data_IF_906423477521
#
_entry.id   IF_906423477521
#
_cell.length_a   1.000
_cell.length_b   1.000
_cell.length_c   1.000
_cell.angle_alpha   90.00
_cell.angle_beta   90.00
_cell.angle_gamma   90.00
#
_symmetry.space_group_name_H-M   'P 1'
#
loop_
_entity.id
_entity.type
_entity.pdbx_description
1 polymer ?
#
# COMPACT_ATOMS: atom_id res chain seq x y z
N UNK A 1 6.73 1.58 -13.07
CA UNK A 1 5.33 1.78 -13.17
C UNK A 1 5.10 1.68 -15.12
N UNK A 2 4.08 0.98 -15.19
CA UNK A 2 3.58 1.07 -16.37
C UNK A 2 2.43 1.74 -16.67
N UNK A 3 1.82 1.92 -17.51
CA UNK A 3 0.57 3.03 -17.47
C UNK A 3 -0.31 1.92 -19.19
N UNK A 4 -1.22 1.90 -18.86
CA UNK A 4 -2.51 1.59 -19.95
C UNK A 4 -3.78 2.25 -19.91
N UNK A 5 -4.03 3.11 -20.80
CA UNK A 5 -4.54 3.64 -21.14
C UNK A 5 -5.52 3.16 -22.08
N UNK A 6 -6.86 3.54 -21.76
CA UNK A 6 -8.17 2.42 -22.23
C UNK A 6 -8.72 3.45 -23.07
N UNK A 7 -9.38 3.68 -24.42
CA UNK A 7 -10.26 5.03 -25.25
C UNK A 7 -9.70 5.30 -25.59
N UNK A 8 -8.15 5.59 -26.35
CA UNK A 8 -7.20 6.43 -26.59
C UNK A 8 -6.11 6.08 -26.38
N UNK A 9 -5.12 7.38 -27.42
CA UNK A 9 -3.62 7.04 -27.08
C UNK A 9 -2.67 8.06 -26.32
N UNK A 10 -3.81 8.96 -25.91
CA UNK A 10 -3.28 9.81 -24.67
C UNK A 10 -4.46 10.14 -23.83
N UNK A 11 -3.91 10.59 -22.21
CA UNK A 11 -5.35 11.43 -21.44
C UNK A 11 -5.28 12.63 -22.12
N UNK A 12 -6.96 12.43 -21.96
CA UNK A 12 -7.49 14.00 -21.82
C UNK A 12 -7.26 14.74 -21.22
N UNK A 13 -6.88 15.86 -20.85
CA UNK A 13 -6.38 17.09 -19.56
C UNK A 13 -7.58 17.75 -19.73
N UNK A 14 -8.56 18.01 -20.38
CA UNK A 14 -10.17 18.12 -20.05
C UNK A 14 -10.40 18.23 -18.21
N UNK A 15 -10.83 19.52 -17.39
CA UNK A 15 -11.40 19.60 -16.46
C UNK A 15 -12.95 19.17 -16.60
N UNK A 16 -12.71 17.19 -16.37
CA UNK A 16 -14.20 17.04 -16.40
C UNK A 16 -14.89 17.39 -14.84
N UNK A 17 -16.15 17.55 -14.78
CA UNK A 17 -17.05 17.50 -13.13
C UNK A 17 -17.43 15.93 -12.58
N UNK A 18 -17.06 16.33 -11.46
CA UNK A 18 -17.05 14.97 -10.62
C UNK A 18 -18.29 14.01 -11.27
N UNK A 19 -19.14 14.35 -11.79
CA UNK A 19 -20.17 13.54 -12.42
C UNK A 19 -19.98 12.56 -13.55
N UNK A 20 -18.96 13.49 -14.70
CA UNK A 20 -18.23 13.59 -16.05
C UNK A 20 -17.50 12.11 -15.48
N UNK A 21 -16.44 12.46 -14.33
CA UNK A 21 -15.65 11.80 -14.44
C UNK A 21 -16.27 9.71 -13.60
N UNK A 22 -17.20 9.55 -12.98
CA UNK A 22 -17.92 8.82 -12.40
C UNK A 22 -18.39 8.09 -13.60
N UNK A 23 -18.89 8.68 -15.01
CA UNK A 23 -19.88 8.24 -15.68
C UNK A 23 -18.69 7.56 -16.40
N UNK A 24 -17.66 8.25 -17.24
CA UNK A 24 -16.26 7.97 -17.71
C UNK A 24 -15.63 6.32 -17.28
N UNK A 25 -15.74 6.60 -15.90
CA UNK A 25 -15.55 5.24 -15.11
C UNK A 25 -16.27 4.21 -15.28
N UNK A 26 -17.44 4.62 -14.94
CA UNK A 26 -18.19 3.25 -15.61
C UNK A 26 -18.32 2.90 -16.95
N UNK A 27 -17.82 3.73 -18.21
CA UNK A 27 -18.53 3.56 -19.00
C UNK A 27 -17.28 2.76 -19.81
N UNK A 28 -15.90 2.86 -19.52
CA UNK A 28 -14.62 2.00 -18.85
C UNK A 28 -14.72 1.10 -18.63
N UNK A 29 -15.26 0.67 -17.55
CA UNK A 29 -15.11 -0.59 -16.53
C UNK A 29 -14.98 -1.89 -17.36
N UNK A 30 -15.68 -2.54 -18.35
CA UNK A 30 -15.37 -4.11 -18.64
C UNK A 30 -14.25 -3.67 -19.72
N UNK A 31 -13.42 -2.35 -20.33
CA UNK A 31 -12.14 -2.88 -20.86
C UNK A 31 -11.12 -2.67 -19.79
N UNK A 32 -11.48 -1.94 -18.75
CA UNK A 32 -10.33 -1.94 -17.50
C UNK A 32 -10.14 -3.30 -17.14
N UNK A 33 -11.32 -3.63 -16.53
CA UNK A 33 -11.64 -4.51 -16.40
C UNK A 33 -10.73 -6.10 -16.90
N UNK A 34 -10.81 -6.01 -18.88
CA UNK A 34 -10.39 -7.19 -19.21
C UNK A 34 -8.77 -6.87 -19.38
N UNK A 35 -8.33 -5.68 -19.71
CA UNK A 35 -6.93 -5.11 -19.84
C UNK A 35 -6.06 -5.77 -18.15
N UNK A 36 -6.99 -5.94 -17.12
CA UNK A 36 -6.03 -6.57 -15.81
C UNK A 36 -6.49 -7.44 -16.12
N UNK A 37 -7.29 -8.11 -16.25
CA UNK A 37 -7.34 -9.57 -16.24
C UNK A 37 -6.20 -10.06 -17.54
N UNK A 38 -6.08 -9.77 -18.42
CA UNK A 38 -5.24 -9.92 -19.39
C UNK A 38 -3.99 -9.87 -18.90
N UNK A 39 -3.16 -9.45 -17.82
CA UNK A 39 -2.36 -9.65 -17.38
C UNK A 39 -1.85 -10.58 -16.60
N UNK A 40 -2.97 -10.78 -15.33
CA UNK A 40 -2.90 -11.83 -14.69
C UNK A 40 -2.89 -13.25 -15.28
N UNK A 41 -4.08 -13.62 -15.84
CA UNK A 41 -4.43 -14.51 -16.48
C UNK A 41 -3.12 -14.59 -17.43
N UNK A 42 -2.04 -14.04 -17.77
CA UNK A 42 -1.37 -14.19 -18.95
C UNK A 42 0.35 -14.65 -18.00
N UNK A 43 0.09 -14.76 -16.85
CA UNK A 43 1.26 -14.89 -16.02
C UNK A 43 0.79 -15.81 -14.44
N UNK A 44 1.88 -16.55 -14.26
CA UNK A 44 1.59 -17.71 -13.24
C UNK A 44 2.33 -16.58 -11.83
N UNK A 45 2.86 -15.77 -11.67
CA UNK A 45 3.18 -15.05 -10.68
C UNK A 45 1.61 -14.45 -9.90
N UNK A 46 2.28 -13.79 -8.76
CA UNK A 46 1.23 -13.42 -7.54
C UNK A 46 1.09 -11.93 -8.09
N UNK A 47 -0.52 -11.66 -8.09
CA UNK A 47 -0.62 -10.39 -8.34
C UNK A 47 -2.21 -9.69 -7.60
N UNK A 48 -1.92 -8.67 -6.83
CA UNK A 48 -2.58 -7.37 -6.41
C UNK A 48 -3.43 -6.68 -6.59
N UNK A 49 -4.67 -6.63 -7.17
CA UNK A 49 -5.18 -6.08 -7.70
C UNK A 49 -5.98 -4.85 -6.84
N UNK A 50 -6.05 -3.59 -6.91
CA UNK A 50 -6.56 -2.44 -6.23
C UNK A 50 -7.62 -1.61 -7.45
N UNK A 51 -9.04 -1.81 -6.73
CA UNK A 51 -9.95 -1.42 -7.21
C UNK A 51 -10.89 -0.26 -6.70
N UNK A 52 -11.75 0.43 -6.91
CA UNK A 52 -12.34 1.68 -6.42
C UNK A 52 -13.91 1.12 -6.02
N UNK A 53 -14.49 0.52 -7.22
CA UNK A 53 -16.05 0.98 -6.67
C UNK A 53 -15.92 -0.74 -6.86
N UNK A 54 -17.19 -1.26 -6.56
CA UNK A 54 -17.57 -2.20 -5.85
C UNK A 54 -17.77 -3.53 -7.61
N UNK A 55 -18.71 -2.91 -8.54
CA UNK A 55 -18.38 -3.58 -9.73
C UNK A 55 -17.22 -3.76 -10.76
N UNK A 56 -16.12 -2.73 -9.94
CA UNK A 56 -15.16 -3.33 -10.70
C UNK A 56 -14.34 -4.56 -10.03
N UNK A 57 -14.32 -4.11 -8.81
CA UNK A 57 -13.96 -5.31 -7.90
C UNK A 57 -14.97 -6.84 -8.02
N UNK A 58 -16.15 -7.10 -8.58
CA UNK A 58 -16.89 -8.08 -8.95
C UNK A 58 -16.42 -8.87 -10.13
N UNK A 59 -16.00 -7.44 -10.94
CA UNK A 59 -16.19 -7.84 -12.61
C UNK A 59 -14.26 -8.50 -12.77
N UNK A 60 -13.70 -8.08 -12.10
CA UNK A 60 -12.06 -8.18 -12.01
C UNK A 60 -12.20 -9.88 -11.22
N UNK A 61 -12.92 -10.12 -10.14
CA UNK A 61 -12.96 -11.70 -9.56
C UNK A 61 -13.51 -12.23 -10.54
N UNK A 62 -14.65 -12.38 -11.13
CA UNK A 62 -15.28 -13.17 -12.50
C UNK A 62 -13.68 -13.06 -13.68
N UNK A 63 -13.28 -12.28 -13.79
CA UNK A 63 -12.30 -12.80 -15.05
C UNK A 63 -11.18 -13.11 -14.97
N UNK A 64 -10.34 -12.59 -13.34
CA UNK A 64 -9.36 -13.30 -13.24
C UNK A 64 -8.97 -14.81 -12.97
N UNK A 65 -8.55 -15.30 -13.19
CA UNK A 65 -7.93 -16.78 -13.11
C UNK A 65 -7.34 -16.77 -11.42
N UNK A 66 -8.11 -17.59 -10.56
CA UNK A 66 -7.72 -18.13 -9.06
C UNK A 66 -7.46 -16.95 -8.31
N UNK A 67 -8.69 -16.09 -9.37
CA UNK A 67 -8.87 -14.92 -7.71
C UNK A 67 -9.53 -15.11 -6.90
N UNK A 68 -9.23 -14.19 -5.82
CA UNK A 68 -9.88 -13.86 -4.44
C UNK A 68 -10.59 -12.32 -4.31
N UNK A 69 -11.87 -12.11 -3.82
CA UNK A 69 -12.53 -10.55 -3.90
C UNK A 69 -12.52 -10.72 -1.69
N UNK A 70 -12.16 -9.83 -1.91
CA UNK A 70 -11.95 -8.86 -0.34
C UNK A 70 -13.36 -7.48 -0.58
N UNK A 71 -14.39 -8.10 0.05
CA UNK A 71 -15.12 -6.24 0.13
C UNK A 71 -15.35 -6.08 1.67
N UNK A 72 -16.08 -5.12 2.00
CA UNK A 72 -15.81 -3.71 2.82
C UNK A 72 -17.21 -5.06 3.69
N UNK A 73 -18.10 -5.64 2.79
CA UNK A 73 -19.21 -6.40 3.76
C UNK A 73 -18.64 -7.75 4.12
N UNK A 74 -17.77 -8.00 3.63
CA UNK A 74 -17.25 -9.56 4.30
C UNK A 74 -16.89 -9.86 5.62
N UNK A 75 -17.25 -11.38 5.96
CA UNK A 75 -16.82 -11.06 7.46
C UNK A 75 -15.68 -11.19 8.13
N UNK A 76 -15.26 -10.96 8.85
CA UNK A 76 -14.40 -10.69 9.74
C UNK A 76 -13.10 -11.80 9.21
N UNK A 77 -13.89 -12.79 9.83
CA UNK A 77 -13.11 -14.34 9.50
C UNK A 77 -12.33 -14.43 7.95
N UNK A 78 -13.24 -14.21 7.23
CA UNK A 78 -13.08 -14.39 5.82
C UNK A 78 -11.43 -13.45 5.19
N UNK A 79 -11.74 -12.51 5.75
CA UNK A 79 -10.75 -10.92 5.29
C UNK A 79 -9.65 -11.44 5.74
N UNK A 80 -9.42 -12.11 7.05
CA UNK A 80 -8.42 -11.98 7.62
C UNK A 80 -7.62 -13.60 7.34
N UNK A 81 -8.38 -14.46 6.74
CA UNK A 81 -7.88 -15.92 6.49
C UNK A 81 -7.49 -15.45 5.00
N UNK A 82 -8.20 -14.88 3.88
CA UNK A 82 -7.97 -14.19 2.24
C UNK A 82 -6.47 -13.89 2.35
N UNK A 83 -6.39 -12.81 3.41
CA UNK A 83 -5.06 -12.08 3.74
C UNK A 83 -3.87 -12.69 4.07
N UNK A 84 -4.18 -13.48 4.88
CA UNK A 84 -3.25 -14.78 5.14
C UNK A 84 -2.71 -15.61 4.03
N UNK A 85 -3.74 -16.04 3.48
CA UNK A 85 -3.82 -17.16 2.37
C UNK A 85 -2.85 -16.40 1.13
N UNK A 86 -3.21 -14.93 1.19
CA UNK A 86 -2.47 -14.24 0.12
C UNK A 86 -1.05 -14.11 0.90
N UNK A 87 -0.86 -13.65 1.80
CA UNK A 87 0.74 -13.62 2.40
C UNK A 87 1.63 -14.89 2.20
N UNK A 88 0.83 -15.86 2.41
CA UNK A 88 1.63 -17.38 2.46
C UNK A 88 1.68 -18.04 1.00
N UNK A 89 1.58 -16.97 0.30
CA UNK A 89 1.90 -17.59 -1.47
C UNK A 89 0.89 -18.57 -1.96
N UNK A 90 -0.15 -18.48 -1.24
CA UNK A 90 -1.43 -19.71 -1.52
C UNK A 90 -2.66 -18.94 -2.44
N UNK A 91 -2.69 -17.54 -2.73
CA UNK A 91 -3.68 -17.18 -3.66
C UNK A 91 -2.76 -16.28 -4.84
N UNK A 92 -3.03 -16.86 -5.93
CA UNK A 92 -2.54 -15.90 -6.96
C UNK A 92 -2.94 -14.41 -7.54
N UNK A 93 -4.12 -14.57 -7.03
CA UNK A 93 -4.65 -12.99 -7.43
C UNK A 93 -5.79 -12.74 -6.55
N UNK A 94 -5.25 -11.40 -5.72
CA UNK A 94 -6.19 -10.81 -4.35
C UNK A 94 -6.64 -9.57 -5.13
N UNK A 95 -7.88 -9.35 -5.49
CA UNK A 95 -9.17 -8.10 -5.63
C UNK A 95 -9.30 -7.62 -4.58
N UNK A 96 -8.85 -6.32 -4.52
CA UNK A 96 -9.83 -5.78 -2.86
C UNK A 96 -9.51 -4.12 -3.59
N UNK A 97 -9.81 -3.33 -2.20
CA UNK A 97 -9.72 -2.23 -2.43
C UNK A 97 -8.53 -1.36 -1.09
N UNK A 98 -7.93 -0.26 -1.54
CA UNK A 98 -7.29 0.82 -0.76
C UNK A 98 -7.63 0.88 0.11
N UNK A 99 -9.07 1.12 1.23
CA UNK A 99 -9.65 1.25 1.84
C UNK A 99 -10.45 0.27 2.96
N UNK A 100 -9.81 -0.82 2.48
CA UNK A 100 -10.26 -2.29 3.04
C UNK A 100 -8.82 -2.70 3.53
N UNK A 101 -7.71 -2.83 2.55
CA UNK A 101 -6.14 -3.57 2.85
C UNK A 101 -5.44 -2.77 2.46
N UNK A 102 -5.73 -1.66 2.61
CA UNK A 102 -4.34 -0.26 1.90
C UNK A 102 -3.80 -0.13 3.21
N UNK A 103 -4.24 -0.62 4.58
CA UNK A 103 -3.61 -0.36 5.76
C UNK A 103 -3.39 -2.17 6.40
N UNK A 104 -1.81 -1.78 7.27
CA UNK A 104 -1.62 -2.80 7.83
C UNK A 104 -0.83 -3.86 7.64
N UNK A 105 -0.86 -4.17 6.01
CA UNK A 105 -0.44 -6.19 5.89
C UNK A 105 0.86 -5.52 5.29
N UNK A 106 1.40 -6.44 5.17
CA UNK A 106 2.87 -6.54 4.54
C UNK A 106 3.02 -7.49 3.62
N UNK A 107 2.96 -7.47 1.81
CA UNK A 107 2.85 -8.14 0.91
C UNK A 107 3.96 -8.04 0.24
N UNK A 108 5.25 -8.14 0.76
CA UNK A 108 6.57 -8.08 0.12
C UNK A 108 6.97 -9.32 -0.86
N UNK A 109 6.27 -10.37 -0.69
CA UNK A 109 6.43 -11.66 -2.04
C UNK A 109 5.71 -11.41 -2.71
N UNK A 110 4.57 -10.52 -2.64
CA UNK A 110 4.20 -10.10 -4.42
C UNK A 110 4.81 -8.73 -4.81
N UNK A 111 5.00 -8.60 -5.90
CA UNK A 111 5.37 -7.86 -6.56
C UNK A 111 5.34 -7.06 -7.95
N UNK A 112 3.94 -7.62 -8.31
CA UNK A 112 3.15 -7.56 -9.61
C UNK A 112 1.86 -6.64 -8.62
N UNK A 113 1.09 -5.56 -9.36
CA UNK A 113 0.67 -4.55 -8.95
C UNK A 113 -0.15 -4.07 -9.88
N UNK A 114 -1.49 -4.07 -9.85
CA UNK A 114 -2.77 -3.54 -10.71
C UNK A 114 -3.23 -2.51 -10.16
N UNK A 115 -3.52 -1.26 -10.63
CA UNK A 115 -4.28 -0.07 -9.89
C UNK A 115 -5.70 -0.17 -11.38
N UNK A 116 -6.94 -0.59 -10.97
CA UNK A 116 -7.73 -0.35 -11.98
C UNK A 116 -8.72 1.08 -11.92
N UNK A 117 -8.61 2.10 -12.27
CA UNK A 117 -8.56 3.50 -12.05
C UNK A 117 -7.85 4.45 -10.66
N UNK A 118 -8.10 5.15 -10.45
CA UNK A 118 -7.36 5.66 -9.69
C UNK A 118 -8.54 6.51 -8.81
N UNK A 119 -8.16 6.84 -7.65
CA UNK A 119 -8.77 7.93 -6.83
C UNK A 119 -7.85 8.86 -6.47
N UNK A 120 -8.42 10.23 -6.29
CA UNK A 120 -8.03 11.43 -6.26
C UNK A 120 -7.29 11.60 -4.86
N UNK A 121 -6.93 10.21 -4.36
CA UNK A 121 -6.34 10.68 -2.92
C UNK A 121 -4.92 9.99 -3.27
N UNK A 122 -3.71 10.65 -3.24
CA UNK A 122 -2.66 10.42 -3.08
C UNK A 122 -2.00 9.39 -2.52
N UNK A 123 -3.04 9.33 -0.55
CA UNK A 123 -2.54 8.52 0.17
C UNK A 123 -2.95 7.29 0.06
N UNK A 124 -4.23 7.33 -0.66
CA UNK A 124 -5.08 5.77 -0.23
C UNK A 124 -3.75 5.49 -1.64
N UNK A 125 -3.72 5.84 -2.69
CA UNK A 125 -2.50 4.67 -3.51
C UNK A 125 -1.13 4.87 -2.84
N UNK A 126 -0.36 5.59 -2.32
CA UNK A 126 0.67 5.87 -1.66
C UNK A 126 0.55 4.23 -0.50
N UNK A 127 0.07 4.30 0.60
CA UNK A 127 -0.59 3.46 1.27
C UNK A 127 -0.74 2.28 0.71
N UNK A 128 -1.66 1.75 -0.58
CA UNK A 128 -1.51 0.45 -1.47
C UNK A 128 -0.25 0.11 -1.99
N UNK A 129 0.14 1.28 -2.60
CA UNK A 129 1.65 0.54 -3.05
C UNK A 129 2.93 0.04 -2.05
N UNK A 130 2.78 1.18 -0.63
CA UNK A 130 3.72 0.35 0.10
C UNK A 130 3.44 -1.42 1.04
N UNK A 131 2.23 -1.66 0.54
CA UNK A 131 2.26 -2.86 0.75
C UNK A 131 3.05 -4.00 0.15
N UNK A 132 3.57 -3.83 -1.07
CA UNK A 132 3.91 -4.70 -2.02
C UNK A 132 5.65 -3.97 -1.50
N UNK A 133 5.75 -2.06 -2.52
CA UNK A 133 7.07 -1.77 -2.20
C UNK A 133 7.56 -1.29 -0.88
N UNK A 134 8.45 -2.48 -0.28
CA UNK A 134 8.63 -2.13 1.24
C UNK A 134 10.08 -1.96 1.86
N UNK A 135 10.41 -2.19 2.85
CA UNK A 135 11.74 -2.87 2.49
C UNK A 135 11.75 -4.02 3.10
N UNK A 136 12.75 -4.89 2.52
CA UNK A 136 13.05 -6.51 2.38
C UNK A 136 12.29 -6.93 1.14
N UNK A 137 11.67 -6.23 0.18
CA UNK A 137 11.75 -6.41 -1.00
C UNK A 137 12.81 -6.84 -2.32
N UNK A 138 12.72 -8.03 -2.71
CA UNK A 138 14.17 -9.02 -2.94
C UNK A 138 13.89 -8.15 -4.75
N UNK A 139 12.55 -8.51 -5.38
CA UNK A 139 11.99 -8.24 -6.59
C UNK A 139 11.94 -7.00 -7.10
N UNK A 140 11.92 -6.19 -8.26
CA UNK A 140 11.12 -4.96 -8.42
C UNK A 140 9.99 -4.89 -8.73
N UNK A 141 9.37 -4.19 -8.36
CA UNK A 141 7.82 -4.08 -7.91
C UNK A 141 7.25 -3.16 -9.23
N UNK A 142 6.74 -4.43 -9.68
CA UNK A 142 5.92 -4.00 -11.44
C UNK A 142 4.06 -3.10 -10.84
N UNK A 143 4.40 -1.90 -11.21
CA UNK A 143 3.10 -1.39 -10.80
C UNK A 143 2.01 -0.80 -12.21
N UNK A 144 1.03 -1.64 -12.54
CA UNK A 144 0.19 -1.09 -13.93
C UNK A 144 -0.54 -0.30 -13.31
N UNK A 145 -1.23 0.44 -13.83
CA UNK A 145 -1.61 1.38 -13.97
C UNK A 145 -2.94 1.41 -15.04
N UNK A 146 -4.26 1.28 -14.68
CA UNK A 146 -5.34 0.96 -15.91
C UNK A 146 -6.16 2.40 -15.61
N UNK A 147 -6.22 3.14 -17.05
CA UNK A 147 -6.95 4.16 -16.52
C UNK A 147 -8.08 4.71 -18.11
N UNK A 148 -8.87 5.40 -18.16
CA UNK A 148 -9.97 5.91 -19.23
C UNK A 148 -8.62 7.06 -19.58
N UNK A 149 -8.71 7.17 -21.02
CA UNK A 149 -8.35 8.45 -21.37
C UNK A 149 -8.98 9.07 -20.82
N UNK A 150 -10.26 9.38 -20.53
CA UNK A 150 -10.59 10.18 -19.70
C UNK A 150 -10.57 11.11 -18.18
N UNK A 151 -9.71 10.19 -17.79
CA UNK A 151 -9.37 10.00 -16.44
C UNK A 151 -7.85 10.28 -16.04
N UNK A 152 -7.36 11.11 -16.94
CA UNK A 152 -6.00 11.47 -17.05
C UNK A 152 -5.90 12.76 -16.18
N UNK A 153 -6.50 13.54 -16.16
CA UNK A 153 -6.55 14.88 -14.67
C UNK A 153 -6.34 14.35 -13.65
N UNK A 154 -6.99 13.02 -13.35
CA UNK A 154 -6.67 12.05 -12.11
C UNK A 154 -5.18 11.89 -11.50
N UNK A 155 -4.58 11.39 -12.65
CA UNK A 155 -2.96 10.99 -12.51
C UNK A 155 -2.51 12.11 -12.35
N UNK A 156 -2.44 13.51 -13.04
CA UNK A 156 -1.66 14.33 -12.79
C UNK A 156 -1.93 15.05 -11.53
N UNK A 157 -3.22 14.89 -11.22
CA UNK A 157 -3.28 15.04 -9.71
C UNK A 157 -2.43 14.79 -8.50
N UNK A 158 -2.58 13.03 -9.00
CA UNK A 158 -1.51 12.36 -8.01
C UNK A 158 -0.28 12.60 -8.15
N UNK A 159 0.59 12.77 -9.09
CA UNK A 159 2.08 13.10 -9.83
C UNK A 159 2.05 14.23 -8.96
N UNK A 160 1.66 15.53 -9.10
CA UNK A 160 1.33 16.65 -8.76
C UNK A 160 1.51 16.66 -7.33
N UNK A 161 0.61 15.80 -6.48
CA UNK A 161 0.54 15.70 -4.67
C UNK A 161 1.66 15.03 -5.13
N UNK A 162 1.96 14.02 -5.14
CA UNK A 162 3.57 13.27 -5.08
C UNK A 162 4.94 14.51 -4.92
N UNK A 163 4.91 15.12 -5.84
CA UNK A 163 5.72 16.31 -5.85
C UNK A 163 6.16 17.14 -4.91
N UNK A 164 4.56 17.73 -4.55
CA UNK A 164 4.09 18.64 -3.26
C UNK A 164 4.85 17.95 -1.87
N UNK A 165 4.77 16.45 -1.74
CA UNK A 165 4.89 15.50 -0.53
C UNK A 165 6.24 15.55 -0.69
N UNK A 166 6.79 14.97 -1.48
CA UNK A 166 8.49 14.98 -1.67
C UNK A 166 9.46 16.53 -1.38
N UNK A 167 8.86 17.28 -1.92
CA UNK A 167 9.58 18.79 -1.44
C UNK A 167 9.19 18.74 -0.02
N UNK A 168 7.99 19.18 0.57
CA UNK A 168 7.55 18.84 2.13
C UNK A 168 8.55 17.91 2.56
N UNK A 169 8.75 17.07 2.32
CA UNK A 169 9.46 16.11 3.22
C UNK A 169 11.13 16.31 3.20
N UNK A 170 11.54 16.99 1.80
CA UNK A 170 13.22 17.83 1.83
C UNK A 170 13.04 18.40 2.95
N UNK A 171 12.23 19.40 3.10
CA UNK A 171 12.62 20.31 3.47
C UNK A 171 12.57 20.46 4.62
N UNK A 172 11.02 19.29 5.56
CA UNK A 172 11.51 18.71 6.92
C UNK A 172 13.14 18.42 7.26
N UNK A 173 13.41 17.82 6.13
CA UNK A 173 14.97 16.58 6.75
C UNK A 173 15.32 17.74 6.44
N UNK A 174 15.70 18.87 6.33
CA UNK A 174 16.50 20.18 6.27
C UNK A 174 16.43 20.60 7.32
N UNK A 175 15.54 21.54 7.83
CA UNK A 175 14.86 22.11 9.00
C UNK A 175 15.55 21.09 9.84
N UNK A 176 14.97 19.67 9.99
CA UNK A 176 15.14 18.89 11.03
C UNK A 176 17.05 18.74 11.28
N UNK A 177 17.52 19.22 10.21
CA UNK A 177 19.03 18.48 10.57
C UNK A 177 20.10 19.57 10.93
N UNK A 178 19.35 21.07 11.28
CA UNK A 178 19.65 22.09 11.66
C UNK A 178 19.13 22.32 13.20
N UNK A 179 18.03 21.70 13.44
CA UNK A 179 17.84 21.40 15.30
C UNK A 179 18.38 20.62 15.71
N UNK A 180 18.54 19.35 14.90
CA UNK A 180 19.61 18.08 15.65
C UNK A 180 21.07 18.54 15.93
N UNK A 181 21.27 19.52 14.65
CA UNK A 181 23.10 19.95 14.62
C UNK A 181 22.96 20.97 15.82
N UNK A 182 22.33 21.72 15.99
CA UNK A 182 21.92 22.67 17.27
C UNK A 182 22.07 21.94 18.48
N UNK A 183 21.18 20.78 18.53
CA UNK A 183 20.84 20.08 19.70
C UNK A 183 22.10 19.35 20.19
N UNK A 184 23.07 18.89 19.50
CA UNK A 184 23.88 18.02 19.47
C UNK A 184 25.26 19.11 19.78
N UNK A 185 25.12 19.94 19.05
CA UNK A 185 26.13 21.42 19.63
C UNK A 185 26.11 21.81 20.89
N UNK A 186 24.79 21.77 21.38
CA UNK A 186 24.56 22.36 22.77
C UNK A 186 24.25 21.08 23.97
N UNK A 187 24.78 20.02 23.67
CA UNK A 187 24.46 19.27 24.64
C UNK A 187 26.17 18.51 25.07
N UNK A 188 27.04 19.67 25.47
CA UNK A 188 28.06 18.73 26.24
C UNK A 188 27.14 17.71 27.50
N UNK A 189 27.31 16.26 26.89
CA UNK A 189 27.08 15.94 27.99
C UNK A 189 28.22 15.95 28.89
N UNK A 190 27.95 16.07 30.47
CA UNK A 190 28.63 16.41 31.68
C UNK A 190 28.15 14.49 31.94
N UNK A 191 28.82 13.95 31.88
CA UNK A 191 28.85 12.54 32.46
C UNK A 191 29.68 12.87 34.36
N UNK A 192 27.96 12.80 34.59
CA UNK A 192 28.26 13.02 36.33
C UNK A 192 28.53 11.45 36.20
N UNK A 193 29.13 10.72 37.17
CA UNK A 193 29.71 9.67 37.59
C UNK A 193 27.99 9.12 38.28
N UNK A 194 27.68 8.24 37.44
CA UNK A 194 26.21 7.73 38.23
C UNK A 194 26.55 7.21 39.55
N UNK A 195 26.64 7.47 40.48
CA UNK A 195 26.92 6.85 42.22
C UNK A 195 25.51 6.05 42.58
N UNK A 196 25.36 5.13 42.29
CA UNK A 196 23.73 4.83 43.27
C UNK A 196 23.80 4.49 44.53
N UNK A 197 23.02 5.99 45.16
CA UNK A 197 22.98 5.78 46.82
C UNK A 197 21.82 4.69 47.35
N UNK A 198 21.74 3.86 46.12
CA UNK A 198 20.26 2.84 46.65
C UNK A 198 20.79 1.55 45.61
N UNK A 199 20.55 0.34 46.38
CA UNK A 199 20.49 -0.98 45.34
C UNK A 199 19.02 -0.66 44.22
N UNK A 200 19.38 -1.32 43.25
CA UNK A 200 18.03 -1.40 42.38
C UNK A 200 17.62 -2.60 42.69
N UNK A 201 16.54 -2.14 43.11
CA UNK A 201 15.42 -3.61 43.36
C UNK A 201 14.48 -3.92 42.04
N UNK A 202 14.78 -4.95 41.43
CA UNK A 202 14.12 -5.08 40.25
C UNK A 202 12.71 -5.62 40.64
N UNK A 203 12.07 -5.48 39.53
CA UNK A 203 10.33 -5.69 39.82
C UNK A 203 10.61 -6.98 39.68
N UNK A 204 8.93 -7.34 40.73
CA UNK A 204 9.03 -9.04 40.76
C UNK A 204 9.09 -10.34 40.06
N UNK A 205 7.83 -9.00 38.24
CA UNK A 205 7.80 -10.07 37.37
C UNK A 205 8.98 -10.69 36.59
N UNK A 206 10.28 -10.25 37.49
CA UNK A 206 11.61 -10.80 36.71
C UNK A 206 11.80 -12.08 37.61
N UNK A 207 11.27 -12.45 38.32
CA UNK A 207 11.28 -13.50 39.59
C UNK A 207 10.82 -14.68 38.84
N UNK A 208 9.49 -14.51 37.73
CA UNK A 208 8.38 -15.63 37.51
C UNK A 208 9.69 -16.12 36.20
N UNK A 209 10.72 -15.05 35.89
CA UNK A 209 11.52 -15.51 34.17
C UNK A 209 12.11 -16.81 34.01
N UNK A 210 12.82 -16.25 35.62
CA UNK A 210 13.71 -17.49 36.61
C UNK A 210 13.21 -18.55 36.90
N UNK A 211 12.24 -19.04 37.11
CA UNK A 211 11.79 -20.19 37.48
C UNK A 211 11.21 -21.06 36.59
N UNK A 212 11.08 -20.37 35.65
CA UNK A 212 10.26 -20.68 34.18
C UNK A 212 11.79 -21.80 33.29
N UNK A 213 12.62 -21.18 33.37
CA UNK A 213 14.29 -21.33 32.68
C UNK A 213 14.39 -22.97 33.61
N UNK A 214 14.11 -22.72 34.87
CA UNK A 214 15.16 -23.71 35.92
C UNK A 214 14.35 -25.22 35.85
N UNK A 215 12.88 -24.79 35.36
CA UNK A 215 11.69 -26.29 35.11
C UNK A 215 12.06 -27.31 33.93
N UNK A 216 12.44 -26.41 32.73
CA UNK A 216 12.73 -26.89 31.73
C UNK A 216 14.31 -27.28 31.38
N UNK A 217 14.97 -27.66 32.56
CA UNK A 217 16.08 -28.05 32.17
C UNK A 217 15.87 -29.87 33.11
#
# INVERSE_FOLDING_TARGET
VHEIIIDGDKPVTETLTLTQRRQARKDSLEERCQAAADLVNTSNEQWLVWCDLNDESHRLWELCDDSYEIKGSDKPSYKVQTMADFSDDTIKCLVTKPSIAGFGMNWQQCHNMIFVGLSDSYEKYYQALRRCWRFGQEHEVNVYIIISAREGCVKENIERKEQDALKMKNAMIELTKEITKKELKTTCRIMTPYNADADMVLPGWEEFSRESIRSAS
#
